data_IF_181177253035
#
_entry.id   IF_181177253035
#
_cell.length_a   1.000
_cell.length_b   1.000
_cell.length_c   1.000
_cell.angle_alpha   90.00
_cell.angle_beta   90.00
_cell.angle_gamma   90.00
#
_symmetry.space_group_name_H-M   'P 1'
#
loop_
_entity.id
_entity.type
_entity.pdbx_description
1 polymer ?
#
# COMPACT_ATOMS: atom_id res chain seq x y z
N UNK A 1 -6.28 2.25 -0.51
CA UNK A 1 -4.86 2.41 1.00
C UNK A 1 -3.49 3.50 0.45
N UNK A 2 -2.96 2.61 0.00
CA UNK A 2 -1.55 3.25 -0.46
C UNK A 2 -1.84 4.27 -1.20
N UNK A 3 -3.02 4.68 -2.10
CA UNK A 3 -3.68 5.51 -3.12
C UNK A 3 -4.35 6.87 -2.33
N UNK A 4 -4.82 6.50 -0.89
CA UNK A 4 -5.77 7.38 0.53
C UNK A 4 -4.53 7.95 1.33
N UNK A 5 -3.70 7.15 1.41
CA UNK A 5 -2.33 7.53 2.50
C UNK A 5 -1.05 8.53 2.14
N UNK A 6 -0.79 7.54 0.30
CA UNK A 6 0.42 8.49 -0.27
C UNK A 6 1.17 7.51 0.11
N UNK A 7 2.15 7.12 0.92
CA UNK A 7 3.40 6.14 1.41
C UNK A 7 2.97 5.65 2.53
N UNK A 8 3.42 4.14 3.23
CA UNK A 8 3.09 3.28 4.25
C UNK A 8 4.22 2.42 4.22
N UNK A 9 4.23 1.48 5.68
CA UNK A 9 5.53 1.03 5.90
C UNK A 9 5.06 -0.33 6.16
N UNK A 10 6.05 -1.27 5.94
CA UNK A 10 5.44 -2.81 5.75
C UNK A 10 4.86 -2.97 6.63
N UNK A 11 5.50 -2.82 8.23
CA UNK A 11 4.58 -3.00 9.10
C UNK A 11 2.46 -2.61 9.34
N UNK A 12 2.04 -1.25 8.81
CA UNK A 12 1.22 -0.52 8.65
C UNK A 12 0.47 -1.58 7.51
N UNK A 13 0.50 -1.99 6.37
CA UNK A 13 0.48 -2.76 5.60
C UNK A 13 -0.01 -4.36 6.15
N UNK A 14 0.77 -4.64 6.63
CA UNK A 14 0.99 -5.68 8.14
C UNK A 14 -0.29 -6.12 9.14
N UNK A 15 -0.60 -4.78 9.53
CA UNK A 15 -1.50 -4.49 10.55
C UNK A 15 -2.72 -3.89 9.78
N UNK A 16 -2.64 -3.35 8.68
CA UNK A 16 -3.92 -3.03 8.01
C UNK A 16 -4.47 -4.12 7.86
N UNK A 17 -4.26 -5.40 6.70
CA UNK A 17 -4.46 -6.65 5.93
C UNK A 17 -4.37 -7.70 6.91
N UNK A 18 -3.80 -7.81 8.36
CA UNK A 18 -4.05 -8.63 9.08
C UNK A 18 -3.53 -10.26 8.70
N UNK A 19 -2.62 -10.01 7.81
CA UNK A 19 -1.56 -11.12 6.97
C UNK A 19 -0.40 -11.17 7.55
N UNK A 20 0.65 -12.21 7.34
CA UNK A 20 1.62 -12.50 7.99
C UNK A 20 2.66 -11.64 6.84
N UNK A 21 3.28 -11.16 7.44
CA UNK A 21 4.77 -10.16 6.63
C UNK A 21 5.23 -10.92 5.48
N UNK A 22 5.57 -12.27 5.30
CA UNK A 22 5.78 -12.81 4.33
C UNK A 22 5.01 -12.78 3.22
N UNK A 23 3.84 -12.98 3.47
CA UNK A 23 2.49 -12.83 2.31
C UNK A 23 2.46 -11.81 2.03
N UNK A 24 2.51 -10.64 2.33
CA UNK A 24 2.06 -9.14 2.60
C UNK A 24 3.89 -9.29 1.19
N UNK A 25 4.98 -9.36 1.91
CA UNK A 25 6.47 -8.85 1.37
C UNK A 25 5.66 -9.58 -0.42
N UNK A 26 6.13 -10.92 -0.11
CA UNK A 26 5.81 -11.41 -1.61
C UNK A 26 4.65 -11.00 -2.64
N UNK A 27 3.55 -10.53 -2.23
CA UNK A 27 2.68 -9.46 -3.10
C UNK A 27 3.32 -8.35 -3.36
N UNK A 28 4.08 -7.06 -2.22
CA UNK A 28 4.45 -6.00 -2.74
C UNK A 28 5.50 -6.16 -3.61
N UNK A 29 6.48 -6.99 -3.43
CA UNK A 29 7.24 -7.32 -4.61
C UNK A 29 7.38 -8.20 -5.29
N UNK A 30 5.90 -8.83 -5.93
CA UNK A 30 5.11 -8.91 -7.33
C UNK A 30 4.71 -7.17 -8.16
N UNK A 31 4.04 -6.47 -6.87
CA UNK A 31 3.82 -4.90 -7.30
C UNK A 31 4.58 -4.53 -7.84
N UNK A 32 5.82 -4.69 -7.13
CA UNK A 32 7.34 -3.81 -7.44
C UNK A 32 7.51 -4.25 -8.78
N UNK A 33 7.62 -5.37 -9.48
CA UNK A 33 7.91 -6.38 -10.26
C UNK A 33 7.32 -5.51 -11.67
N UNK A 34 6.10 -5.42 -11.48
CA UNK A 34 5.24 -5.01 -12.56
C UNK A 34 4.79 -3.53 -12.50
N UNK A 35 5.86 -2.48 -11.82
CA UNK A 35 6.09 -1.28 -11.69
C UNK A 35 4.90 -0.72 -11.13
N UNK A 36 3.92 -0.93 -10.43
CA UNK A 36 2.88 -0.38 -9.58
C UNK A 36 2.96 0.07 -8.26
N UNK A 37 4.35 -0.17 -7.69
CA UNK A 37 4.46 0.00 -6.19
C UNK A 37 5.65 0.34 -6.46
N UNK A 38 6.52 1.65 -5.47
CA UNK A 38 7.95 1.95 -5.46
C UNK A 38 8.22 1.51 -3.31
N UNK A 39 9.15 1.11 -3.39
CA UNK A 39 9.54 0.96 -2.22
C UNK A 39 10.60 1.81 -2.03
N UNK A 40 10.47 2.91 -0.75
CA UNK A 40 12.08 3.67 -0.41
C UNK A 40 12.18 2.71 0.87
N UNK A 41 13.56 3.20 1.19
CA UNK A 41 13.94 2.24 2.61
C UNK A 41 14.16 3.98 3.63
N UNK A 42 13.98 3.95 4.40
CA UNK A 42 13.67 5.17 5.23
C UNK A 42 14.54 4.18 6.40
N UNK A 43 15.58 4.41 7.08
CA UNK A 43 16.65 3.96 8.23
C UNK A 43 16.47 2.24 7.97
N UNK A 44 15.36 2.35 9.48
CA UNK A 44 15.34 0.52 9.17
C UNK A 44 14.04 0.11 8.54
N UNK A 45 13.55 0.79 7.82
CA UNK A 45 11.94 0.46 7.79
C UNK A 45 11.98 0.61 6.47
N UNK A 46 10.84 0.38 5.30
CA UNK A 46 10.98 0.37 4.35
C UNK A 46 9.16 0.32 4.05
N UNK A 47 9.18 1.98 3.41
CA UNK A 47 8.28 2.11 3.03
C UNK A 47 7.74 2.05 1.29
N UNK A 48 6.43 1.89 1.30
CA UNK A 48 6.04 1.54 -0.09
C UNK A 48 5.00 3.13 -0.19
N UNK A 49 5.04 2.76 -1.99
CA UNK A 49 3.73 4.00 -2.57
C UNK A 49 3.42 4.04 -3.86
N UNK A 50 2.39 4.31 -4.15
CA UNK A 50 2.24 3.79 -5.66
C UNK A 50 3.67 4.72 -6.51
N UNK A 51 3.81 3.56 -7.48
CA UNK A 51 4.92 4.94 -8.20
C UNK A 51 4.24 5.62 -8.66
N UNK A 52 5.50 6.96 -9.28
CA UNK A 52 5.00 8.23 -8.86
C UNK A 52 5.27 8.12 -10.95
N UNK A 53 5.74 7.22 -11.82
CA UNK A 53 5.54 7.33 -13.18
C UNK A 53 3.97 6.69 -13.48
N UNK A 54 3.30 6.16 -12.96
CA UNK A 54 2.04 5.59 -13.18
C UNK A 54 1.34 6.33 -14.24
N UNK A 55 1.13 5.83 -14.81
CA UNK A 55 0.26 6.28 -16.37
C UNK A 55 -1.41 6.93 -15.54
N UNK A 56 -1.87 7.82 -16.28
CA UNK A 56 -3.06 8.51 -15.62
C UNK A 56 -4.33 7.52 -15.23
N UNK A 57 -4.54 6.94 -16.86
CA UNK A 57 -5.83 5.79 -16.94
C UNK A 57 -5.35 4.82 -15.27
N UNK A 58 -4.33 4.80 -15.15
CA UNK A 58 -3.63 3.41 -14.16
C UNK A 58 -4.16 3.80 -12.81
N UNK A 59 -3.68 4.96 -12.58
CA UNK A 59 -4.08 5.92 -11.15
C UNK A 59 -5.44 6.02 -10.83
N UNK A 60 -6.07 6.36 -12.15
CA UNK A 60 -7.58 6.92 -12.28
C UNK A 60 -8.36 5.33 -12.16
N UNK A 61 -8.02 4.19 -12.59
CA UNK A 61 -8.51 2.58 -12.32
C UNK A 61 -8.40 2.35 -10.81
N UNK A 62 -6.72 2.81 -10.00
CA UNK A 62 -6.84 2.48 -8.41
C UNK A 62 -7.57 3.22 -8.05
N UNK A 63 -7.84 4.53 -8.43
CA UNK A 63 -8.73 5.89 -7.60
C UNK A 63 -10.00 5.28 -7.07
N UNK A 64 -10.23 5.18 -8.16
CA UNK A 64 -12.28 5.18 -8.47
C UNK A 64 -12.49 3.19 -8.43
N UNK A 65 -11.38 2.53 -8.21
CA UNK A 65 -11.39 1.12 -7.49
C UNK A 65 -11.50 1.03 -6.10
N UNK A 66 -10.87 2.18 -5.58
CA UNK A 66 -10.49 2.36 -4.02
C UNK A 66 -11.67 3.34 -3.48
N UNK A 67 -12.16 4.03 -4.68
CA UNK A 67 -13.54 4.96 -4.02
C UNK A 67 -14.99 4.01 -3.97
N UNK A 68 -14.70 2.97 -4.90
CA UNK A 68 -16.17 2.26 -5.15
C UNK A 68 -16.41 0.70 -4.13
N UNK A 69 -14.81 0.22 -3.32
CA UNK A 69 -14.91 -0.65 -2.69
C UNK A 69 -14.93 -0.41 -1.51
N UNK A 70 -15.66 0.66 -0.48
CA UNK A 70 -15.45 1.14 0.48
C UNK A 70 -15.49 -0.22 1.71
N UNK A 71 -16.19 -1.45 1.51
CA UNK A 71 -16.22 -2.51 2.57
C UNK A 71 -14.76 -3.04 2.28
N UNK A 72 -13.48 -2.91 1.61
CA UNK A 72 -12.59 -3.64 1.28
C UNK A 72 -11.21 -2.60 1.87
N UNK A 73 -11.67 -1.59 1.87
CA UNK A 73 -10.63 -0.09 2.22
C UNK A 73 -10.99 0.48 3.95
N UNK A 74 -12.06 0.33 3.81
CA UNK A 74 -12.70 1.00 5.53
C UNK A 74 -11.83 0.39 6.87
N UNK A 75 -11.92 -1.04 6.88
CA UNK A 75 -11.78 -1.93 7.87
C UNK A 75 -10.37 -2.09 8.20
N UNK A 76 -9.54 -1.61 6.67
CA UNK A 76 -8.43 -2.05 6.62
C UNK A 76 -7.63 -0.34 7.03
N UNK A 77 -8.19 0.71 6.27
CA UNK A 77 -7.43 1.81 6.81
C UNK A 77 -7.57 1.96 8.59
N UNK A 78 -9.28 1.90 8.80
CA UNK A 78 -8.99 1.48 10.47
C UNK A 78 -7.88 1.00 11.22
N UNK A 79 -7.52 -0.33 10.88
CA UNK A 79 -6.71 -1.00 11.80
C UNK A 79 -4.69 -0.34 11.58
N UNK A 80 -4.96 1.24 10.83
CA UNK A 80 -3.70 1.42 10.58
C UNK A 80 -3.18 1.51 12.33
N UNK A 81 -2.51 1.38 12.93
CA UNK A 81 -1.90 1.78 14.46
C UNK A 81 -0.25 2.37 14.04
N UNK A 82 -0.09 2.06 13.28
CA UNK A 82 1.63 2.83 13.18
C UNK A 82 1.80 4.37 13.03
N UNK A 83 1.91 4.71 14.50
CA UNK A 83 2.07 6.30 14.44
C UNK A 83 3.91 6.13 14.51
N UNK A 84 4.41 5.23 14.80
CA UNK A 84 5.97 5.14 15.39
C UNK A 84 6.77 4.81 14.21
N UNK A 85 6.26 4.36 12.95
CA UNK A 85 6.95 4.05 12.05
C UNK A 85 6.92 5.29 11.40
#
# INVERSE_FOLDING_TARGET
MLSVKGELCVCDITDALQLSQPKISRHLADLRKCGLVLDTRKGKWVYYQLHPDLPVWALDVIKNTASNNHAYIDEPLANLSCESC
#
